data_IF_700019123431
#
_entry.id   IF_700019123431
#
_cell.length_a   1.000
_cell.length_b   1.000
_cell.length_c   1.000
_cell.angle_alpha   90.00
_cell.angle_beta   90.00
_cell.angle_gamma   90.00
#
_symmetry.space_group_name_H-M   'P 1'
#
loop_
_entity.id
_entity.type
_entity.pdbx_description
1 polymer ?
#
# COMPACT_ATOMS: atom_id res chain seq x y z
N UNK A 1 17.41 -1.18 4.23
CA UNK A 1 16.76 -2.47 4.00
C UNK A 1 15.54 -2.78 3.68
N UNK A 2 15.44 -3.30 2.77
CA UNK A 2 13.91 -3.69 2.36
C UNK A 2 12.77 -4.10 2.88
N UNK A 3 11.43 -3.39 3.02
CA UNK A 3 10.50 -3.49 3.69
C UNK A 3 9.68 -5.11 3.07
N UNK A 4 9.67 -6.40 4.28
CA UNK A 4 8.93 -7.04 3.71
C UNK A 4 7.35 -6.81 4.45
N UNK A 5 6.50 -7.20 3.50
CA UNK A 5 5.20 -6.81 3.57
C UNK A 5 4.65 -8.21 3.54
N UNK A 6 3.48 -8.01 4.71
CA UNK A 6 2.49 -8.96 5.51
C UNK A 6 1.00 -8.45 4.35
N UNK A 7 1.02 -8.45 3.32
CA UNK A 7 -0.14 -8.03 2.61
C UNK A 7 -1.03 -9.44 2.47
N UNK A 8 -2.16 -9.37 2.75
CA UNK A 8 -3.42 -10.71 2.61
C UNK A 8 -4.50 -10.05 1.97
N UNK A 9 -5.32 -11.49 1.58
CA UNK A 9 -6.18 -10.91 0.94
C UNK A 9 -7.28 -10.28 1.94
N UNK A 10 -7.59 -10.68 3.18
CA UNK A 10 -7.83 -9.64 4.07
C UNK A 10 -7.07 -8.90 4.90
N UNK A 11 -8.03 -7.64 5.26
CA UNK A 11 -7.34 -6.60 5.85
C UNK A 11 -6.72 -7.07 6.98
N UNK A 12 -5.92 -6.81 7.78
CA UNK A 12 -5.44 -6.75 9.38
C UNK A 12 -5.45 -5.68 9.86
N UNK A 13 -5.34 -5.79 11.34
CA UNK A 13 -4.65 -4.32 12.39
C UNK A 13 -3.70 -4.44 13.01
N UNK A 14 -2.86 -3.45 12.76
CA UNK A 14 -0.89 -3.39 13.59
C UNK A 14 -1.40 -3.81 14.75
N UNK A 15 -0.75 -4.24 15.52
CA UNK A 15 -0.83 -4.27 16.92
C UNK A 15 0.74 -4.18 17.73
N UNK A 16 0.12 -3.48 18.77
CA UNK A 16 1.76 -3.07 19.92
C UNK A 16 2.87 -2.76 19.07
N UNK A 17 3.86 -3.20 19.24
CA UNK A 17 4.91 -2.80 18.54
C UNK A 17 5.32 -2.50 17.15
N UNK A 18 4.74 -3.63 16.69
CA UNK A 18 4.35 -3.05 14.47
C UNK A 18 3.44 -2.27 14.19
N UNK A 19 2.56 -1.79 14.89
CA UNK A 19 1.65 -0.52 14.74
C UNK A 19 2.55 0.76 14.83
N UNK A 20 3.36 0.79 15.66
CA UNK A 20 4.39 1.77 16.04
C UNK A 20 5.50 1.84 14.72
N UNK A 21 6.09 0.76 13.99
CA UNK A 21 7.23 0.48 13.00
C UNK A 21 6.28 0.86 11.84
N UNK A 22 4.97 0.31 11.79
CA UNK A 22 4.57 0.75 10.57
C UNK A 22 3.84 2.39 10.56
N UNK A 23 3.87 2.94 11.50
CA UNK A 23 3.28 4.43 11.67
C UNK A 23 5.03 5.16 10.88
N UNK A 24 5.76 4.72 11.90
CA UNK A 24 6.87 5.60 11.41
C UNK A 24 7.60 5.21 10.03
N UNK A 25 6.43 4.75 9.33
CA UNK A 25 7.16 3.85 7.65
C UNK A 25 6.11 5.62 6.62
N UNK A 26 5.13 6.00 7.25
CA UNK A 26 3.88 6.86 6.85
C UNK A 26 4.66 8.33 6.06
N UNK A 27 4.13 8.51 4.81
CA UNK A 27 5.33 10.05 4.80
C UNK A 27 4.55 11.09 5.44
N UNK A 28 5.90 12.16 5.87
CA UNK A 28 4.64 13.45 6.85
C UNK A 28 3.70 13.71 6.39
N UNK A 29 3.34 13.92 5.17
CA UNK A 29 2.39 14.76 4.70
C UNK A 29 2.12 14.05 3.04
N UNK A 30 0.15 13.71 3.14
CA UNK A 30 0.04 13.88 2.14
C UNK A 30 -0.20 15.43 1.18
N UNK A 31 0.90 15.26 0.16
CA UNK A 31 1.01 16.40 -1.13
C UNK A 31 0.46 16.08 -1.96
N UNK A 32 0.14 16.72 -3.35
CA UNK A 32 0.01 17.22 -4.16
C UNK A 32 1.54 17.40 -4.96
N UNK A 33 1.96 16.40 -5.87
CA UNK A 33 3.19 17.00 -6.67
C UNK A 33 3.07 16.33 -8.62
N UNK A 34 3.15 17.46 -9.20
CA UNK A 34 3.30 17.30 -10.40
C UNK A 34 1.75 16.48 -10.76
N UNK A 35 0.56 16.77 -9.74
CA UNK A 35 -0.79 15.65 -10.11
C UNK A 35 -0.55 14.11 -9.90
N UNK A 36 0.08 14.07 -8.84
CA UNK A 36 0.21 12.72 -8.15
C UNK A 36 0.31 13.37 -7.03
N UNK A 37 -0.06 11.77 -6.06
CA UNK A 37 0.40 12.17 -4.36
C UNK A 37 1.40 11.48 -3.58
N UNK A 38 2.10 12.08 -3.31
CA UNK A 38 3.39 12.10 -2.71
C UNK A 38 4.42 12.51 -2.80
N UNK A 39 5.69 12.51 -2.71
CA UNK A 39 6.82 13.20 -3.57
C UNK A 39 7.39 12.54 -4.46
N UNK A 40 7.85 11.34 -4.40
CA UNK A 40 8.29 10.24 -4.66
C UNK A 40 7.36 8.58 -5.49
N UNK A 41 7.60 8.03 -6.43
CA UNK A 41 7.57 6.64 -6.33
C UNK A 41 7.50 5.82 -4.81
N UNK A 42 8.90 5.82 -4.07
CA UNK A 42 8.61 5.00 -3.02
C UNK A 42 7.77 5.49 -1.83
N UNK A 43 7.58 6.92 -1.58
CA UNK A 43 6.59 7.16 -0.56
C UNK A 43 5.18 6.65 -1.08
N UNK A 44 4.89 6.97 -2.91
CA UNK A 44 3.61 6.15 -3.14
C UNK A 44 3.48 4.74 -2.68
N UNK A 45 4.37 3.50 -3.45
CA UNK A 45 4.59 2.38 -2.86
C UNK A 45 4.52 2.11 -1.30
N UNK A 46 5.22 2.77 -0.11
CA UNK A 46 5.41 2.87 0.59
C UNK A 46 3.95 2.61 1.40
N UNK A 47 3.02 4.12 0.85
CA UNK A 47 1.88 4.25 1.29
C UNK A 47 0.86 3.16 0.95
N UNK A 48 1.24 2.86 -0.17
CA UNK A 48 0.54 1.78 -0.84
C UNK A 48 0.34 0.67 0.17
N UNK A 49 1.70 0.18 0.31
CA UNK A 49 1.50 -1.25 1.25
C UNK A 49 1.17 -0.94 2.39
N UNK A 50 1.65 0.08 3.00
CA UNK A 50 1.00 0.21 4.33
C UNK A 50 -0.99 0.27 4.45
N UNK A 51 -1.50 0.65 3.44
CA UNK A 51 -2.98 0.73 3.08
C UNK A 51 -3.65 -1.00 2.98
N UNK A 52 -2.56 -1.63 2.23
CA UNK A 52 -2.95 -2.73 1.91
C UNK A 52 -2.77 -3.90 2.58
N UNK A 53 -1.90 -3.74 3.72
CA UNK A 53 -1.97 -4.58 5.06
C UNK A 53 -3.48 -4.13 6.06
N UNK A 54 -3.46 -2.90 5.88
CA UNK A 54 -5.14 -2.67 6.71
C UNK A 54 -6.16 -3.42 6.04
N UNK A 55 -6.53 -2.85 4.53
CA UNK A 55 -7.58 -3.38 3.83
C UNK A 55 -7.75 -4.58 3.39
N UNK A 56 -6.09 -5.08 2.61
CA UNK A 56 -6.20 -6.43 2.20
C UNK A 56 -6.44 -6.48 0.84
N UNK A 57 -5.82 -7.41 -0.30
CA UNK A 57 -6.25 -7.19 -1.37
C UNK A 57 -7.67 -7.74 -2.18
N UNK A 58 -8.74 -8.27 -1.10
CA UNK A 58 -10.09 -8.04 -1.53
C UNK A 58 -10.44 -6.73 -2.23
N UNK A 59 -10.20 -6.06 -0.96
CA UNK A 59 -10.81 -4.87 -1.06
C UNK A 59 -9.81 -3.92 -2.09
N UNK A 60 -8.63 -4.12 -2.41
CA UNK A 60 -7.86 -3.31 -3.21
C UNK A 60 -8.24 -3.45 -5.05
N UNK A 61 -8.62 -4.78 -5.19
CA UNK A 61 -8.76 -5.71 -6.77
C UNK A 61 -10.54 -4.83 -6.81
N UNK A 62 -11.40 -4.52 -5.78
CA UNK A 62 -12.70 -3.95 -6.33
C UNK A 62 -12.23 -2.48 -6.24
N UNK A 63 -11.92 -1.66 -5.87
CA UNK A 63 -11.56 -0.42 -6.34
C UNK A 63 -11.11 -0.02 -7.50
N UNK A 64 -10.24 -0.94 -8.39
CA UNK A 64 -9.56 -0.85 -10.09
C UNK A 64 -10.70 -2.12 -10.63
N UNK A 65 -10.77 -1.84 -12.21
CA UNK A 65 -10.64 -3.08 -13.40
C UNK A 65 -10.51 -3.83 -13.02
N UNK A 66 -11.19 -4.97 -12.55
CA UNK A 66 -10.59 -6.28 -12.63
C UNK A 66 -9.66 -6.73 -13.66
N UNK A 67 -10.07 -6.48 -14.92
CA UNK A 67 -9.55 -6.45 -16.37
C UNK A 67 -7.71 -6.06 -16.22
N UNK A 68 -7.56 -4.74 -15.94
CA UNK A 68 -6.07 -4.28 -15.62
C UNK A 68 -6.02 -5.09 -14.22
N UNK A 69 -6.43 -5.75 -13.43
CA UNK A 69 -5.50 -6.15 -12.56
C UNK A 69 -4.77 -7.89 -12.94
N UNK A 70 -5.84 -8.56 -14.02
CA UNK A 70 -5.47 -9.71 -14.21
C UNK A 70 -4.31 -9.27 -15.12
N UNK A 71 -4.06 -8.19 -16.44
CA UNK A 71 -3.03 -7.93 -16.86
C UNK A 71 -1.68 -7.72 -16.39
N UNK A 72 -1.94 -7.30 -15.54
CA UNK A 72 -1.37 -6.78 -14.46
C UNK A 72 -0.08 -7.99 -13.86
N UNK A 73 -1.07 -8.75 -13.35
CA UNK A 73 -0.62 -10.36 -12.97
C UNK A 73 -0.23 -11.13 -13.74
N UNK A 74 -0.32 -10.91 -15.35
CA UNK A 74 0.07 -11.77 -16.61
C UNK A 74 1.38 -11.17 -16.85
N UNK A 75 2.01 -10.41 -16.35
CA UNK A 75 3.00 -9.90 -16.28
C UNK A 75 4.47 -9.53 -15.66
N UNK A 76 3.76 -10.21 -14.52
CA UNK A 76 4.76 -11.05 -13.27
C UNK A 76 5.58 -12.24 -13.56
#
# INVERSE_FOLDING_TARGET
>A
MAITWDIRRRGRKWTGQEARERYELTPEKIEMIDGKLFWDDEQRLTMLGLLLENVGVDAAVKLGNPVAWREAVAQL
#
